data_IF_720499055235
#
_entry.id   IF_720499055235
#
_cell.length_a   1.000
_cell.length_b   1.000
_cell.length_c   1.000
_cell.angle_alpha   90.00
_cell.angle_beta   90.00
_cell.angle_gamma   90.00
#
_symmetry.space_group_name_H-M   'P 1'
#
loop_
_entity.id
_entity.type
_entity.pdbx_description
1 polymer ?
#
# COMPACT_ATOMS: atom_id res chain seq x y z
N UNK A 1 -8.24 -13.74 -8.85
CA UNK A 1 -8.77 -13.75 -7.33
C UNK A 1 -8.23 -12.89 -6.53
N UNK A 2 -8.64 -12.42 -5.16
CA UNK A 2 -7.46 -12.10 -4.39
C UNK A 2 -6.70 -13.17 -3.17
N UNK A 3 -5.33 -13.40 -3.08
CA UNK A 3 -5.31 -13.64 -2.20
C UNK A 3 -4.05 -13.06 -1.29
N UNK A 4 -4.50 -13.67 -0.16
CA UNK A 4 -4.04 -12.57 0.91
C UNK A 4 -2.81 -13.68 1.54
N UNK A 5 -1.75 -12.54 2.37
CA UNK A 5 -0.44 -13.07 2.28
C UNK A 5 -0.19 -13.61 4.00
N UNK A 6 -1.63 -13.25 4.48
CA UNK A 6 -1.78 -13.59 5.88
C UNK A 6 -3.31 -13.14 6.48
N UNK A 7 -3.51 -13.69 7.80
CA UNK A 7 -4.90 -13.51 8.19
C UNK A 7 -4.96 -12.14 8.96
N UNK A 8 -5.99 -11.77 8.57
CA UNK A 8 -6.99 -10.32 8.80
C UNK A 8 -7.92 -10.17 10.15
N UNK A 9 -7.51 -9.27 11.25
CA UNK A 9 -8.01 -9.26 12.10
C UNK A 9 -9.70 -9.18 11.83
N UNK A 10 -10.50 -9.35 13.12
CA UNK A 10 -11.81 -8.55 13.17
C UNK A 10 -12.28 -7.36 12.73
N UNK A 11 -10.94 -6.88 13.83
CA UNK A 11 -10.98 -5.12 14.08
C UNK A 11 -9.71 -5.17 13.70
N UNK A 12 -9.41 -4.21 12.50
CA UNK A 12 -8.61 -3.43 12.11
C UNK A 12 -8.06 -2.09 11.40
N UNK A 13 -7.17 -1.17 11.38
CA UNK A 13 -7.36 0.13 10.49
C UNK A 13 -6.50 -0.34 9.54
N UNK A 14 -7.00 0.60 8.59
CA UNK A 14 -6.61 0.93 7.16
C UNK A 14 -5.84 1.90 6.44
N UNK A 15 -4.30 1.58 6.26
CA UNK A 15 -4.16 3.48 5.24
C UNK A 15 -4.52 3.07 4.56
N UNK A 16 -5.22 4.02 4.01
CA UNK A 16 -5.86 4.32 2.36
C UNK A 16 -5.65 5.51 2.36
N UNK A 17 -4.99 6.02 0.92
CA UNK A 17 -4.62 7.22 0.06
C UNK A 17 -5.86 7.73 -0.85
N UNK A 18 -6.81 7.13 -0.77
CA UNK A 18 -7.61 7.69 -1.89
C UNK A 18 -7.65 6.65 -3.77
N UNK A 19 -6.19 6.42 -3.82
CA UNK A 19 -6.16 5.77 -4.93
C UNK A 19 -6.47 4.08 -5.42
N UNK A 20 -6.55 3.90 -6.39
CA UNK A 20 -7.11 2.78 -6.76
C UNK A 20 -7.05 1.86 -6.19
N UNK A 21 -5.58 1.27 -5.69
CA UNK A 21 -5.20 0.31 -5.15
C UNK A 21 -5.39 0.33 -3.76
N UNK A 22 -5.40 1.21 -2.97
CA UNK A 22 -6.09 1.61 -1.76
C UNK A 22 -7.79 1.67 -1.37
N UNK A 23 -8.11 1.96 -2.35
CA UNK A 23 -9.89 2.04 -2.33
C UNK A 23 -10.33 0.62 -2.64
N UNK A 24 -9.71 -0.16 -3.45
CA UNK A 24 -10.04 -1.58 -4.04
C UNK A 24 -9.73 -2.77 -2.28
N UNK A 25 -8.75 -2.34 -1.71
CA UNK A 25 -8.62 -2.96 -0.22
C UNK A 25 -9.26 -2.41 0.53
N UNK A 26 -10.22 -1.46 0.31
CA UNK A 26 -10.66 -0.85 1.57
C UNK A 26 -11.88 -1.40 1.17
N UNK A 27 -12.88 -1.67 -0.18
CA UNK A 27 -13.90 -2.28 -0.03
C UNK A 27 -13.64 -3.80 0.11
N UNK A 28 -12.89 -4.45 -0.46
CA UNK A 28 -12.51 -6.01 -0.35
C UNK A 28 -12.91 -6.14 1.27
N UNK A 29 -11.86 -5.28 1.93
CA UNK A 29 -12.25 -5.73 3.28
C UNK A 29 -13.36 -4.87 3.97
N UNK A 30 -14.44 -4.89 3.73
CA UNK A 30 -15.96 -4.07 4.05
C UNK A 30 -16.36 -5.28 3.47
N UNK A 31 -16.26 -5.49 2.21
CA UNK A 31 -17.13 -6.49 2.22
C UNK A 31 -16.63 -7.86 2.63
N UNK A 32 -15.74 -8.47 3.31
CA UNK A 32 -15.66 -8.65 4.47
C UNK A 32 -15.90 -8.75 5.57
N UNK A 33 -16.92 -7.88 5.93
CA UNK A 33 -17.46 -7.94 7.33
C UNK A 33 -16.97 -7.82 8.55
N UNK A 34 -15.49 -6.92 8.34
CA UNK A 34 -14.37 -6.40 9.37
C UNK A 34 -15.04 -5.36 10.06
N UNK A 35 -14.87 -5.14 11.08
CA UNK A 35 -14.88 -3.62 12.01
C UNK A 35 -13.62 -2.65 11.68
N UNK A 36 -13.79 -2.08 10.53
CA UNK A 36 -12.37 -1.15 10.30
C UNK A 36 -12.42 0.43 10.91
N UNK A 37 -11.51 1.10 11.18
CA UNK A 37 -11.88 2.15 10.83
C UNK A 37 -10.17 2.84 10.10
N UNK A 38 -10.73 3.91 9.10
CA UNK A 38 -9.47 4.48 8.02
C UNK A 38 -8.83 5.28 8.58
N UNK A 39 -7.11 4.84 8.03
CA UNK A 39 -6.62 6.06 8.36
C UNK A 39 -6.35 6.88 7.02
N UNK A 40 -6.56 7.92 6.83
CA UNK A 40 -5.90 9.15 5.78
C UNK A 40 -5.02 9.73 6.06
N UNK A 41 -4.02 9.80 5.57
CA UNK A 41 -2.73 11.15 5.98
C UNK A 41 -2.52 11.55 4.32
N UNK A 42 -2.77 13.23 4.41
CA UNK A 42 -2.89 14.08 3.66
C UNK A 42 -1.72 14.76 3.72
N UNK A 43 -1.01 14.51 2.53
CA UNK A 43 0.60 14.87 1.84
C UNK A 43 0.31 16.56 1.52
N UNK A 44 -0.90 17.18 2.18
CA UNK A 44 -0.66 18.69 1.36
C UNK A 44 -0.19 18.94 0.11
N UNK A 45 -0.06 17.98 -1.04
CA UNK A 45 -0.24 18.42 -1.88
C UNK A 45 -1.30 18.72 -3.12
N UNK A 46 -1.36 19.58 -4.00
CA UNK A 46 -2.21 19.59 -5.03
C UNK A 46 -3.49 19.14 -4.88
N UNK A 47 -3.49 17.60 -5.15
CA UNK A 47 -4.05 16.63 -5.30
C UNK A 47 -4.92 16.27 -3.81
N UNK A 48 -4.12 16.40 -2.80
CA UNK A 48 -4.67 15.96 -1.67
C UNK A 48 -5.83 16.23 -0.66
N UNK A 49 -6.79 17.32 -1.75
CA UNK A 49 -8.17 17.49 -0.94
C UNK A 49 -8.84 16.55 -1.62
N UNK A 50 -8.68 16.13 -3.18
CA UNK A 50 -9.60 15.39 -3.75
C UNK A 50 -9.20 14.08 -3.59
N UNK A 51 -7.92 13.27 -2.62
CA UNK A 51 -8.26 12.11 -2.51
C UNK A 51 -8.86 12.05 -1.04
N UNK A 52 -8.84 12.80 -0.30
CA UNK A 52 -9.32 12.97 1.09
C UNK A 52 -10.44 12.75 0.84
N UNK A 53 -11.17 14.15 0.34
CA UNK A 53 -12.77 13.81 -0.08
C UNK A 53 -13.39 12.64 -0.62
N UNK A 54 -12.83 11.81 -1.73
CA UNK A 54 -12.90 10.36 -2.57
C UNK A 54 -12.91 9.57 -0.99
N UNK A 55 -12.17 9.27 0.00
CA UNK A 55 -11.41 8.49 0.51
C UNK A 55 -12.91 8.70 1.80
N UNK A 56 -12.91 10.36 2.27
CA UNK A 56 -14.31 10.80 3.12
C UNK A 56 -15.80 10.45 2.81
N UNK A 57 -16.15 10.18 1.37
CA UNK A 57 -17.24 10.09 0.96
C UNK A 57 -17.35 8.92 1.20
N UNK A 58 -16.55 7.92 0.63
CA UNK A 58 -16.69 6.46 0.42
C UNK A 58 -16.97 5.87 2.54
N UNK A 59 -15.97 6.73 3.34
CA UNK A 59 -16.60 6.40 4.52
C UNK A 59 -17.80 6.49 5.41
N UNK A 60 -18.33 7.68 4.90
CA UNK A 60 -19.80 7.98 4.80
C UNK A 60 -21.02 7.37 4.47
N UNK A 61 -20.91 6.88 3.37
CA UNK A 61 -21.45 5.76 2.53
C UNK A 61 -22.00 4.77 2.92
N UNK A 62 -20.83 4.19 3.95
CA UNK A 62 -21.06 3.07 4.43
C UNK A 62 -20.49 2.67 5.80
N UNK A 63 -20.62 4.09 6.28
CA UNK A 63 -20.64 4.21 8.09
C UNK A 63 -19.17 3.98 8.68
N UNK A 64 -17.97 4.15 8.10
CA UNK A 64 -17.04 3.60 8.40
C UNK A 64 -16.34 5.07 9.06
N UNK A 65 -16.16 4.49 10.61
CA UNK A 65 -15.00 5.61 10.93
C UNK A 65 -13.71 6.01 10.38
N UNK A 66 -13.24 7.33 10.20
CA UNK A 66 -12.28 7.78 9.64
C UNK A 66 -11.58 8.67 10.82
N UNK A 67 -9.76 8.63 10.61
CA UNK A 67 -9.08 9.61 11.24
C UNK A 67 -8.53 9.89 10.05
N UNK A 68 -8.31 11.30 10.42
CA UNK A 68 -7.46 11.84 8.87
C UNK A 68 -6.02 12.89 9.85
N UNK A 69 -5.12 12.57 9.10
CA UNK A 69 -4.13 13.06 9.87
C UNK A 69 -3.22 13.88 8.38
N UNK A 70 -2.75 14.96 8.58
CA UNK A 70 -2.03 15.88 7.83
C UNK A 70 -0.90 16.67 7.92
N UNK A 71 0.08 16.80 7.37
CA UNK A 71 1.50 17.32 7.01
C UNK A 71 1.73 18.11 7.76
N UNK A 72 2.51 18.59 8.51
CA UNK A 72 3.11 19.38 9.36
C UNK A 72 4.17 19.45 9.38
N UNK A 73 5.00 21.09 8.86
CA UNK A 73 6.77 21.18 8.77
C UNK A 73 6.56 21.04 7.42
N UNK A 74 8.01 21.09 7.11
CA UNK A 74 8.99 21.04 5.58
C UNK A 74 10.07 20.27 6.12
N UNK A 75 10.85 19.67 4.95
CA UNK A 75 11.73 19.03 4.61
C UNK A 75 12.72 19.72 4.95
N UNK A 76 13.69 19.03 5.51
CA UNK A 76 14.98 19.54 5.71
C UNK A 76 16.07 19.33 4.40
N UNK A 77 16.60 20.50 3.99
CA UNK A 77 17.74 19.91 2.61
C UNK A 77 18.25 18.81 2.10
N UNK A 78 18.45 18.21 2.83
CA UNK A 78 19.34 17.06 2.66
C UNK A 78 18.33 15.31 2.97
N UNK A 79 17.17 15.90 3.27
CA UNK A 79 16.04 14.78 2.95
C UNK A 79 15.39 14.60 2.00
N UNK A 80 15.30 13.49 1.44
CA UNK A 80 14.36 13.20 0.04
C UNK A 80 12.51 13.58 0.64
N UNK A 81 12.14 14.08 -0.05
CA UNK A 81 10.44 14.67 0.16
C UNK A 81 9.62 12.65 0.42
N UNK A 82 9.77 12.50 -0.53
CA UNK A 82 9.41 11.19 -0.31
C UNK A 82 9.66 10.02 1.49
N UNK A 83 10.84 10.14 1.63
CA UNK A 83 11.16 9.44 3.46
C UNK A 83 10.90 10.59 4.42
N UNK A 84 10.52 11.73 4.04
CA UNK A 84 9.65 12.69 4.96
C UNK A 84 8.50 12.52 5.30
N UNK A 85 7.71 12.46 4.00
CA UNK A 85 6.73 12.14 3.84
C UNK A 85 5.88 10.58 4.32
N UNK A 86 6.58 9.78 3.95
CA UNK A 86 6.38 8.45 4.54
C UNK A 86 7.02 8.20 6.21
N UNK A 87 7.85 8.79 6.39
CA UNK A 87 8.15 9.05 8.13
C UNK A 87 7.23 9.80 8.89
N UNK A 88 6.92 10.84 8.70
CA UNK A 88 5.55 11.73 9.57
C UNK A 88 3.93 10.51 9.20
N UNK A 89 3.93 10.30 7.72
CA UNK A 89 3.10 9.24 8.09
C UNK A 89 3.12 8.36 8.94
N UNK A 90 3.59 7.78 9.03
CA UNK A 90 4.14 6.41 9.67
C UNK A 90 3.65 6.59 11.41
N UNK A 91 4.97 7.59 11.40
CA UNK A 91 4.44 8.51 13.06
C UNK A 91 3.16 8.74 13.60
N UNK A 92 2.08 9.13 12.46
CA UNK A 92 0.72 9.98 13.15
C UNK A 92 0.24 8.30 12.70
N UNK A 93 0.20 7.41 12.15
CA UNK A 93 -0.60 6.18 12.26
C UNK A 93 -0.14 5.39 14.06
N UNK A 94 0.97 5.76 14.73
CA UNK A 94 1.08 5.14 16.10
C UNK A 94 0.87 5.52 16.54
N UNK A 95 0.71 7.26 16.55
CA UNK A 95 -0.51 7.79 17.40
C UNK A 95 -1.51 7.94 17.25
N UNK A 96 -2.04 7.57 16.58
CA UNK A 96 -3.50 7.50 16.47
C UNK A 96 -3.88 5.69 16.78
N UNK A 97 -3.65 4.85 17.25
CA UNK A 97 -3.53 3.58 17.23
C UNK A 97 -2.87 3.28 18.22
N UNK A 98 -4.13 2.37 18.78
CA UNK A 98 -2.94 1.40 20.28
C UNK A 98 -1.78 0.55 19.12
N UNK A 99 -0.66 0.63 20.09
CA UNK A 99 0.43 -0.59 19.80
C UNK A 99 -0.39 -1.97 19.38
N UNK A 100 -1.75 -2.90 20.09
CA UNK A 100 -1.77 -3.74 20.01
C UNK A 100 -2.85 -3.87 18.81
N UNK A 101 -3.37 -2.96 18.14
CA UNK A 101 -4.06 -2.77 17.11
C UNK A 101 -3.15 -3.06 15.90
N UNK A 102 -3.71 -3.86 14.78
CA UNK A 102 -3.23 -4.11 13.62
C UNK A 102 -3.52 -2.76 12.60
N UNK A 103 -2.74 -2.05 11.62
CA UNK A 103 -2.55 -1.50 10.90
C UNK A 103 -2.57 -2.44 9.39
N UNK A 104 -3.38 -1.80 8.34
CA UNK A 104 -3.45 -2.43 7.14
C UNK A 104 -2.22 -1.43 6.45
N UNK A 105 -1.74 -1.91 5.55
CA UNK A 105 -0.75 -1.29 4.28
C UNK A 105 -0.96 -1.54 2.91
N UNK A 106 -1.87 -1.00 1.76
CA UNK A 106 -1.99 -2.00 0.69
C UNK A 106 -1.39 -2.28 -0.42
N UNK A 107 -0.46 -2.50 0.13
CA UNK A 107 0.89 -2.92 -0.66
C UNK A 107 0.42 -4.60 -1.89
N UNK A 108 0.36 -4.45 -2.85
CA UNK A 108 0.13 -5.29 -3.59
C UNK A 108 1.56 -5.86 -3.90
N UNK A 109 1.20 -7.29 -4.93
CA UNK A 109 2.77 -7.62 -5.59
C UNK A 109 3.43 -7.16 -6.74
N UNK A 110 2.85 -5.97 -7.12
CA UNK A 110 3.73 -4.99 -8.05
C UNK A 110 4.80 -4.26 -7.09
N UNK A 111 3.82 -3.80 -6.19
CA UNK A 111 5.00 -2.96 -4.86
C UNK A 111 6.01 -3.74 -4.80
N UNK A 112 5.71 -5.46 -4.21
CA UNK A 112 7.05 -6.04 -3.81
C UNK A 112 8.15 -6.51 -4.61
N UNK A 113 7.60 -6.97 -5.82
CA UNK A 113 8.53 -6.84 -6.87
C UNK A 113 9.30 -5.23 -7.39
N UNK A 114 8.80 -4.70 -7.54
CA UNK A 114 9.48 -2.98 -7.63
C UNK A 114 10.31 -2.69 -6.83
N UNK A 115 10.19 -2.97 -5.48
CA UNK A 115 10.69 -2.97 -4.08
C UNK A 115 11.97 -4.32 -4.34
N UNK A 116 11.93 -5.21 -4.90
CA UNK A 116 12.39 -5.88 -4.78
C UNK A 116 13.90 -5.92 -5.86
N UNK A 117 13.56 -5.65 -6.93
CA UNK A 117 14.26 -4.87 -8.58
C UNK A 117 15.19 -4.01 -8.12
N UNK A 118 14.49 -2.61 -7.05
CA UNK A 118 15.23 -1.82 -6.94
C UNK A 118 16.16 -1.68 -5.43
N UNK A 119 15.77 -2.50 -4.58
CA UNK A 119 16.73 -2.99 -3.82
C UNK A 119 17.92 -3.97 -3.85
N UNK A 120 17.49 -4.68 -5.23
CA UNK A 120 18.51 -5.82 -5.61
C UNK A 120 19.97 -5.09 -6.63
N UNK A 121 18.99 -3.74 -7.26
CA UNK A 121 20.06 -2.94 -8.24
C UNK A 121 20.88 -2.13 -7.04
N UNK A 122 21.01 -2.10 -6.31
CA UNK A 122 21.28 -1.43 -5.23
C UNK A 122 22.56 -2.36 -4.00
N UNK A 123 22.45 -3.80 -4.49
CA UNK A 123 23.43 -4.64 -4.24
C UNK A 123 22.69 -5.27 -3.01
N UNK A 124 21.68 -5.00 -2.43
CA UNK A 124 20.98 -5.33 -1.02
C UNK A 124 20.15 -5.77 -1.43
N UNK A 125 19.27 -7.46 -2.39
CA UNK A 125 17.92 -7.88 -2.18
C UNK A 125 17.22 -7.53 -1.01
N UNK A 126 15.96 -6.98 -0.74
CA UNK A 126 15.30 -7.41 0.38
C UNK A 126 13.62 -7.04 -0.36
N UNK A 127 13.13 -8.20 0.53
CA UNK A 127 11.49 -8.07 0.51
C UNK A 127 10.80 -7.92 0.90
N UNK A 128 9.44 -6.93 0.56
CA UNK A 128 8.83 -5.87 1.35
C UNK A 128 8.02 -7.14 2.97
N UNK A 129 8.55 -7.22 4.03
CA UNK A 129 8.07 -8.12 5.14
C UNK A 129 6.48 -7.64 5.15
N UNK A 130 5.81 -9.24 5.27
CA UNK A 130 4.35 -9.47 5.43
C UNK A 130 3.91 -8.96 6.49
N UNK A 131 4.41 -8.57 7.64
CA UNK A 131 4.58 -7.84 8.95
C UNK A 131 5.63 -7.08 9.41
N UNK A 132 5.45 -6.37 10.13
CA UNK A 132 6.42 -5.28 10.71
C UNK A 132 6.39 -4.50 11.90
N UNK A 133 6.31 -4.83 13.19
CA UNK A 133 5.70 -4.49 14.40
C UNK A 133 4.04 -4.63 14.33
N UNK A 134 3.10 -3.77 14.40
CA UNK A 134 2.09 -3.74 14.61
C UNK A 134 0.93 -3.58 12.59
N UNK A 135 2.13 -2.98 11.43
CA UNK A 135 1.64 -3.12 10.32
C UNK A 135 1.77 -4.44 9.55
N UNK A 136 0.27 -4.80 9.16
CA UNK A 136 0.49 -6.01 8.22
C UNK A 136 0.05 -5.57 6.74
N UNK A 137 0.63 -7.01 5.58
CA UNK A 137 0.18 -6.15 4.22
C UNK A 137 0.10 -7.70 3.54
N UNK A 138 -1.85 -7.61 3.75
CA UNK A 138 -2.49 -8.80 3.36
C UNK A 138 -2.21 -9.38 1.87
N UNK A 139 -2.08 -7.99 1.16
CA UNK A 139 -2.45 -8.05 -0.18
C UNK A 139 -1.01 -8.28 -1.12
N UNK A 140 0.14 -8.70 -0.58
CA UNK A 140 1.76 -8.99 -1.25
C UNK A 140 1.15 -9.92 -2.07
N UNK A 141 0.36 -11.30 -2.02
CA UNK A 141 0.30 -11.64 -2.93
C UNK A 141 -0.63 -11.65 -3.91
N UNK A 142 -1.54 -10.44 -4.13
CA UNK A 142 -2.33 -10.05 -4.83
C UNK A 142 -2.01 -8.85 -6.33
N UNK A 143 -2.10 -9.36 -7.73
CA UNK A 143 -1.23 -8.94 -8.75
C UNK A 143 -2.48 -7.04 -8.56
N UNK A 144 -1.61 -6.24 -8.94
CA UNK A 144 -2.24 -4.82 -9.18
C UNK A 144 -3.61 -5.30 -10.07
N UNK A 145 -3.56 -5.78 -10.77
CA UNK A 145 -4.68 -6.03 -11.71
C UNK A 145 -5.88 -6.60 -11.47
N UNK A 146 -5.40 -7.64 -10.17
CA UNK A 146 -6.62 -8.15 -9.68
C UNK A 146 -7.44 -7.14 -8.91
N UNK A 147 -6.59 -6.55 -8.10
CA UNK A 147 -7.28 -5.06 -7.24
C UNK A 147 -8.21 -4.09 -8.58
N UNK A 148 -7.45 -3.90 -9.50
CA UNK A 148 -8.23 -2.65 -10.12
C UNK A 148 -9.39 -3.44 -11.13
N UNK A 149 -9.23 -4.68 -11.10
CA UNK A 149 -10.30 -5.40 -11.49
C UNK A 149 -11.49 -5.43 -10.20
N UNK A 150 -11.30 -5.66 -9.39
CA UNK A 150 -12.50 -5.46 -8.23
C UNK A 150 -13.21 -3.91 -7.73
N UNK A 151 -11.87 -2.86 -8.12
CA UNK A 151 -12.91 -1.89 -8.06
C UNK A 151 -13.67 -1.53 -9.05
N UNK A 152 -13.25 -1.78 -10.19
CA UNK A 152 -14.05 -1.45 -11.77
C UNK A 152 -15.45 -2.25 -11.62
N UNK A 153 -15.12 -3.38 -11.21
CA UNK A 153 -16.62 -5.06 -11.05
C UNK A 153 -17.67 -4.08 -9.67
N UNK A 154 -16.99 -3.32 -8.83
CA UNK A 154 -17.45 -2.78 -7.42
C UNK A 154 -18.00 -1.61 -7.36
N UNK A 155 -17.48 -0.75 -8.52
CA UNK A 155 -17.93 0.56 -9.20
C UNK A 155 -17.55 1.21 -7.62
N UNK A 156 -15.98 1.07 -7.26
CA UNK A 156 -15.53 2.06 -6.49
C UNK A 156 -14.83 2.85 -6.88
N UNK A 157 -15.26 3.86 -6.79
CA UNK A 157 -14.48 5.67 -7.14
C UNK A 157 -12.93 5.86 -6.11
N UNK A 158 -12.23 6.53 -7.03
CA UNK A 158 -10.85 6.83 -6.87
C UNK A 158 -10.03 7.85 -7.22
N UNK A 159 -9.29 8.67 -6.99
CA UNK A 159 -8.51 9.38 -7.45
C UNK A 159 -7.26 8.75 -8.41
N UNK A 160 -6.76 9.49 -9.03
CA UNK A 160 -5.99 9.35 -10.07
C UNK A 160 -4.49 10.49 -9.62
N UNK A 161 -3.31 9.75 -8.84
CA UNK A 161 -1.90 11.10 -8.49
C UNK A 161 -1.32 11.18 -9.12
N UNK A 162 -1.32 12.15 -10.39
CA UNK A 162 -0.47 12.74 -11.46
C UNK A 162 0.76 12.26 -11.34
N UNK A 163 1.36 12.45 -10.20
CA UNK A 163 2.51 12.01 -9.63
C UNK A 163 2.81 10.91 -10.06
N UNK A 164 2.20 9.57 -10.38
CA UNK A 164 2.15 8.44 -10.05
C UNK A 164 2.93 7.98 -11.72
N UNK A 165 3.07 8.73 -12.72
CA UNK A 165 3.83 8.73 -14.45
C UNK A 165 4.92 9.84 -13.92
N UNK A 166 5.40 9.90 -13.01
CA UNK A 166 6.58 11.05 -13.16
C UNK A 166 7.82 10.17 -13.02
N UNK A 167 8.68 9.78 -14.09
CA UNK A 167 9.49 9.05 -14.08
C UNK A 167 11.14 8.96 -13.52
N UNK A 168 10.93 10.47 -12.93
CA UNK A 168 12.56 10.57 -12.51
C UNK A 168 12.91 10.43 -10.63
N UNK A 169 11.39 9.88 -10.53
CA UNK A 169 11.47 8.97 -9.55
C UNK A 169 11.95 7.35 -9.36
N UNK A 170 13.24 6.58 -8.91
CA UNK A 170 13.57 5.73 -9.23
C UNK A 170 12.25 4.81 -9.28
N UNK A 171 11.62 4.67 -8.56
CA UNK A 171 10.34 3.66 -8.66
C UNK A 171 9.22 3.75 -9.47
N UNK A 172 8.95 4.83 -9.97
CA UNK A 172 8.34 4.98 -11.03
C UNK A 172 9.26 4.34 -12.66
N UNK A 173 10.27 4.68 -12.47
CA UNK A 173 11.46 4.47 -13.59
C UNK A 173 11.36 2.84 -13.70
N UNK A 174 11.39 1.97 -12.90
CA UNK A 174 11.38 0.66 -12.40
C UNK A 174 9.73 0.40 -12.92
N UNK A 175 8.40 0.64 -12.16
CA UNK A 175 7.34 0.38 -12.73
C UNK A 175 7.28 0.71 -14.31
N UNK A 176 7.09 1.83 -14.66
CA UNK A 176 6.89 2.15 -16.40
C UNK A 176 7.81 2.17 -17.32
N UNK A 177 9.42 2.18 -16.85
CA UNK A 177 10.51 1.52 -18.02
C UNK A 177 11.01 0.33 -17.81
N UNK A 178 11.49 0.08 -16.42
CA UNK A 178 12.01 -1.43 -16.44
C UNK A 178 11.55 -2.58 -16.75
N UNK A 179 10.15 -2.19 -16.08
CA UNK A 179 9.42 -3.38 -15.83
C UNK A 179 8.75 -4.56 -17.08
N UNK A 180 7.98 -3.80 -18.38
CA UNK A 180 8.48 -4.64 -19.61
C UNK A 180 9.37 -5.31 -19.41
N UNK A 181 10.83 -4.79 -19.61
CA UNK A 181 11.49 -5.18 -19.69
C UNK A 181 12.05 -6.50 -19.11
N UNK A 182 11.72 -6.61 -17.62
CA UNK A 182 11.63 -7.41 -16.74
C UNK A 182 11.09 -8.68 -17.43
N UNK A 183 9.69 -8.44 -17.33
CA UNK A 183 8.82 -9.16 -18.14
C UNK A 183 9.01 -10.02 -19.29
N UNK A 184 9.56 -9.58 -20.49
CA UNK A 184 10.38 -9.57 -21.51
C UNK A 184 11.39 -11.40 -20.99
N UNK A 185 12.29 -11.22 -19.81
CA UNK A 185 13.35 -11.64 -19.64
C UNK A 185 12.42 -13.20 -18.47
N UNK A 186 11.47 -12.57 -17.96
CA UNK A 186 11.03 -13.50 -16.76
C UNK A 186 9.68 -13.31 -16.78
N UNK A 187 9.13 -13.57 -17.61
CA UNK A 187 7.79 -13.75 -17.80
C UNK A 187 6.54 -13.85 -16.23
N UNK A 188 7.33 -15.05 -15.28
CA UNK A 188 6.94 -15.78 -14.42
C UNK A 188 6.97 -14.72 -12.98
N UNK A 189 7.95 -13.42 -12.73
CA UNK A 189 8.52 -13.02 -12.05
C UNK A 189 7.48 -12.91 -10.72
N UNK A 190 6.54 -12.69 -11.19
CA UNK A 190 5.35 -13.01 -10.30
C UNK A 190 4.97 -14.22 -9.63
N UNK A 191 5.44 -14.95 -10.14
CA UNK A 191 5.32 -16.27 -9.60
C UNK A 191 6.49 -16.71 -8.60
N UNK A 192 7.80 -15.93 -8.87
CA UNK A 192 9.25 -15.98 -8.42
C UNK A 192 8.95 -15.42 -7.33
N UNK A 193 8.03 -13.92 -7.09
CA UNK A 193 8.19 -13.33 -6.07
C UNK A 193 7.13 -13.97 -5.05
N UNK A 194 6.32 -14.38 -5.48
CA UNK A 194 5.17 -15.19 -4.36
C UNK A 194 5.74 -16.33 -3.93
N UNK A 195 6.93 -17.19 -4.25
CA UNK A 195 7.43 -18.01 -3.18
C UNK A 195 8.60 -17.42 -2.56
N UNK A 196 9.45 -16.45 -3.07
CA UNK A 196 10.21 -15.96 -2.09
C UNK A 196 9.23 -15.26 -1.03
N UNK A 197 8.06 -14.86 -0.47
CA UNK A 197 7.44 -14.13 0.18
C UNK A 197 7.14 -15.27 0.71
N UNK A 198 6.13 -16.75 0.36
CA UNK A 198 6.00 -17.54 1.54
C UNK A 198 6.69 -18.05 1.76
N UNK A 199 8.05 -18.40 1.35
CA UNK A 199 8.89 -19.08 1.88
C UNK A 199 9.85 -18.25 3.29
N UNK A 200 9.95 -16.98 2.77
CA UNK A 200 10.38 -15.98 4.25
C UNK A 200 9.12 -15.88 5.24
N UNK A 201 7.71 -15.88 4.89
CA UNK A 201 6.82 -16.37 5.72
C UNK A 201 6.67 -17.23 7.59
N UNK A 202 7.53 -18.58 6.49
CA UNK A 202 7.68 -19.63 7.05
C UNK A 202 8.57 -20.09 8.07
N UNK A 203 9.64 -19.05 7.92
CA UNK A 203 11.09 -18.89 8.51
C UNK A 203 10.52 -17.92 10.10
N UNK A 204 9.54 -16.97 9.60
CA UNK A 204 9.65 -15.88 10.60
C UNK A 204 8.19 -16.28 11.36
N UNK A 205 7.65 -17.04 11.31
CA UNK A 205 6.84 -18.49 12.40
C UNK A 205 7.49 -19.23 13.58
N UNK A 206 9.03 -19.46 12.85
CA UNK A 206 9.21 -20.57 13.62
C UNK A 206 10.26 -19.67 14.35
N UNK A 207 10.61 -18.06 14.29
CA UNK A 207 10.96 -17.52 15.61
C UNK A 207 10.48 -17.14 16.60
#
# INVERSE_FOLDING_TARGET
MIKLSCKIPLKVSVAVSGGQDSMACLDFLRQGKRNLTVLHFNHATSHAGDAESCVRNYCEKWSIPILVGRLEGSTNKNQSMEDFWRKQRYEWFETVTNSEDKIITCHHLNDAIEWWVMTSLRGNPKLIPVQRDNFIRPFLLTPKEVLASWAERKGVTWVEDPSNGDVDYDRNYIRHTMMPHILRINPGIQKTLIKLIEANKSIMIQL
#
